data_IF_123919273470
#
_entry.id   IF_123919273470
#
_cell.length_a   1.000
_cell.length_b   1.000
_cell.length_c   1.000
_cell.angle_alpha   90.00
_cell.angle_beta   90.00
_cell.angle_gamma   90.00
#
_symmetry.space_group_name_H-M   'P 1'
#
loop_
_entity.id
_entity.type
_entity.pdbx_description
1 polymer ?
#
# COMPACT_ATOMS: atom_id res chain seq x y z
N UNK A 1 -51.75 -43.11 -39.76
CA UNK A 1 -51.88 -42.16 -40.38
C UNK A 1 -53.72 -42.22 -40.27
N UNK A 2 -53.94 -40.49 -40.77
CA UNK A 2 -53.66 -39.20 -41.14
C UNK A 2 -53.27 -38.25 -40.36
N UNK A 3 -51.87 -37.63 -40.98
CA UNK A 3 -52.13 -36.10 -41.57
C UNK A 3 -53.03 -35.20 -40.28
N UNK A 4 -51.89 -34.06 -39.72
CA UNK A 4 -51.02 -32.95 -40.48
C UNK A 4 -51.31 -31.91 -41.41
N UNK A 5 -51.46 -30.75 -40.71
CA UNK A 5 -51.31 -29.49 -42.12
C UNK A 5 -50.41 -28.90 -40.94
N UNK A 6 -49.28 -28.02 -41.76
CA UNK A 6 -48.27 -27.36 -41.44
C UNK A 6 -48.50 -25.59 -41.73
N UNK A 7 -48.64 -24.84 -41.21
CA UNK A 7 -47.18 -23.77 -41.25
C UNK A 7 -46.82 -22.84 -40.67
N UNK A 8 -45.43 -22.57 -40.79
CA UNK A 8 -44.95 -21.54 -40.87
C UNK A 8 -45.37 -19.92 -40.31
N UNK A 9 -45.07 -18.64 -39.85
CA UNK A 9 -43.43 -18.40 -39.70
C UNK A 9 -43.60 -16.63 -38.54
N UNK A 10 -42.78 -16.22 -37.94
CA UNK A 10 -41.23 -16.26 -37.75
C UNK A 10 -41.14 -15.45 -36.94
N UNK A 11 -39.76 -15.08 -36.26
CA UNK A 11 -39.59 -14.44 -34.87
C UNK A 11 -39.05 -15.04 -33.81
N UNK A 12 -38.19 -15.08 -33.57
CA UNK A 12 -36.61 -14.38 -32.94
C UNK A 12 -36.41 -13.05 -32.81
N UNK A 13 -36.49 -13.24 -31.34
CA UNK A 13 -36.01 -12.30 -30.69
C UNK A 13 -35.46 -13.06 -29.28
N UNK A 14 -34.03 -12.32 -29.81
CA UNK A 14 -33.17 -12.95 -28.36
C UNK A 14 -33.53 -12.42 -26.57
N UNK A 15 -33.63 -12.59 -25.79
CA UNK A 15 -33.57 -12.52 -23.99
C UNK A 15 -32.21 -13.42 -24.60
N UNK A 16 -31.42 -12.73 -24.59
CA UNK A 16 -29.94 -12.94 -24.00
C UNK A 16 -30.36 -12.42 -22.40
N UNK A 17 -30.31 -13.34 -21.32
CA UNK A 17 -30.52 -13.32 -20.10
C UNK A 17 -29.09 -13.02 -19.41
N UNK A 18 -28.49 -11.76 -19.65
CA UNK A 18 -27.37 -10.59 -19.43
C UNK A 18 -27.33 -11.20 -17.80
N UNK A 19 -26.07 -12.21 -17.61
CA UNK A 19 -25.40 -12.42 -16.31
C UNK A 19 -24.85 -11.24 -15.73
N UNK A 20 -25.89 -10.25 -15.16
CA UNK A 20 -25.24 -8.72 -14.89
C UNK A 20 -24.49 -9.57 -13.86
N UNK A 21 -22.70 -10.00 -13.98
CA UNK A 21 -22.19 -9.89 -12.62
C UNK A 21 -22.46 -9.86 -11.10
N UNK A 22 -22.17 -10.65 -10.57
CA UNK A 22 -22.55 -10.55 -9.27
C UNK A 22 -22.03 -9.18 -8.75
N UNK A 23 -22.56 -8.14 -8.42
CA UNK A 23 -22.14 -6.64 -8.06
C UNK A 23 -21.55 -6.95 -6.58
N UNK A 24 -20.01 -6.88 -6.30
CA UNK A 24 -19.50 -8.33 -5.00
C UNK A 24 -19.49 -6.78 -4.47
N UNK A 25 -20.18 -6.56 -3.55
CA UNK A 25 -20.76 -5.51 -2.37
C UNK A 25 -19.48 -5.66 -1.40
N UNK A 26 -18.38 -5.24 -2.08
CA UNK A 26 -17.13 -4.66 -0.94
C UNK A 26 -17.63 -4.13 0.49
N UNK A 27 -16.74 -4.77 1.42
CA UNK A 27 -16.80 -4.61 2.55
C UNK A 27 -16.49 -2.82 2.77
N UNK A 28 -16.68 -1.97 3.70
CA UNK A 28 -16.29 -1.03 3.83
C UNK A 28 -14.73 -0.56 4.21
N UNK A 29 -14.04 -1.94 4.92
CA UNK A 29 -12.98 -2.12 4.93
C UNK A 29 -11.94 -2.46 4.16
N UNK A 30 -12.91 -3.09 3.15
CA UNK A 30 -11.83 -3.49 1.49
C UNK A 30 -11.70 -2.28 0.42
N UNK A 31 -12.81 -1.33 0.68
CA UNK A 31 -12.92 -0.27 0.35
C UNK A 31 -12.03 0.81 0.35
N UNK A 32 -11.50 0.77 1.97
CA UNK A 32 -10.84 1.67 2.40
C UNK A 32 -9.67 1.17 2.15
N UNK A 33 -8.87 -0.22 2.27
CA UNK A 33 -7.84 -0.75 2.09
C UNK A 33 -7.36 -0.47 0.31
N UNK A 34 -8.63 -0.87 -0.56
CA UNK A 34 -8.38 -0.71 -1.95
C UNK A 34 -8.27 0.90 -2.67
N UNK A 35 -8.85 1.40 -1.68
CA UNK A 35 -8.17 3.25 -1.94
C UNK A 35 -6.94 3.75 -1.42
N UNK A 36 -6.63 3.21 -0.25
CA UNK A 36 -5.15 3.11 -0.10
C UNK A 36 -4.11 2.59 -0.85
N UNK A 37 -4.33 1.26 -1.53
CA UNK A 37 -3.28 0.70 -2.51
C UNK A 37 -3.62 1.19 -3.63
N UNK A 38 -4.55 2.16 -4.79
CA UNK A 38 -5.09 3.00 -5.41
C UNK A 38 -3.75 3.86 -5.05
N UNK A 39 -3.74 4.46 -4.16
CA UNK A 39 -3.05 5.92 -4.15
C UNK A 39 -1.57 5.40 -3.92
N UNK A 40 -1.24 4.55 -3.34
CA UNK A 40 0.33 3.97 -3.06
C UNK A 40 0.81 3.63 -4.57
N UNK A 41 -0.17 3.04 -5.03
CA UNK A 41 0.17 2.85 -6.49
C UNK A 41 0.11 3.75 -7.59
N UNK A 42 -0.27 4.80 -7.55
CA UNK A 42 -0.21 6.11 -8.04
C UNK A 42 0.80 6.91 -8.15
N UNK A 43 1.31 6.93 -6.50
CA UNK A 43 2.24 7.63 -6.15
C UNK A 43 3.13 7.20 -6.41
N UNK A 44 3.66 5.86 -6.37
CA UNK A 44 4.79 5.47 -7.05
C UNK A 44 5.24 5.64 -8.36
N UNK A 45 4.10 5.25 -9.01
CA UNK A 45 4.25 5.12 -10.41
C UNK A 45 4.52 6.65 -11.18
N UNK A 46 4.51 7.75 -10.61
CA UNK A 46 4.64 9.11 -10.42
C UNK A 46 6.42 9.47 -10.55
N UNK A 47 6.35 8.67 -9.06
CA UNK A 47 8.42 8.38 -9.21
C UNK A 47 9.01 7.50 -9.98
N UNK A 48 8.33 6.56 -10.43
CA UNK A 48 9.07 5.70 -11.37
C UNK A 48 9.25 6.50 -12.80
N UNK A 49 8.10 7.42 -13.10
CA UNK A 49 8.59 8.39 -14.36
C UNK A 49 9.17 9.82 -14.29
N UNK A 50 9.87 9.97 -13.19
CA UNK A 50 10.66 10.98 -13.11
C UNK A 50 12.01 10.60 -12.82
N UNK A 51 12.24 9.55 -12.66
CA UNK A 51 13.20 8.71 -12.64
C UNK A 51 13.58 8.27 -14.17
N UNK A 52 14.17 8.72 -14.76
CA UNK A 52 14.39 8.08 -15.98
C UNK A 52 15.65 7.48 -17.07
N UNK A 53 16.86 7.14 -15.12
CA UNK A 53 17.58 6.70 -15.62
C UNK A 53 17.42 5.42 -14.51
N UNK A 54 18.59 4.22 -15.51
CA UNK A 54 18.92 2.91 -14.38
C UNK A 54 18.81 3.11 -13.06
N UNK A 55 17.61 2.44 -12.60
CA UNK A 55 17.56 2.07 -11.63
C UNK A 55 18.69 1.59 -11.22
N UNK A 56 19.85 1.90 -10.11
CA UNK A 56 20.42 0.79 -9.38
C UNK A 56 20.50 1.56 -7.95
N UNK A 57 20.29 -0.12 -7.50
CA UNK A 57 20.16 0.19 -5.79
C UNK A 57 21.50 -0.42 -4.98
N UNK A 58 20.73 0.89 -3.76
CA UNK A 58 21.50 0.11 -2.56
C UNK A 58 20.81 0.05 -1.09
N UNK A 59 20.38 -1.68 -0.93
CA UNK A 59 20.51 -1.80 0.26
C UNK A 59 21.60 -1.99 0.46
N UNK A 60 21.90 -1.71 2.16
CA UNK A 60 22.94 -1.93 3.06
C UNK A 60 23.71 -3.26 2.90
N UNK A 61 25.08 -3.23 3.03
CA UNK A 61 25.32 -4.85 2.65
C UNK A 61 25.90 -5.65 3.58
N UNK A 62 24.85 -5.66 4.34
CA UNK A 62 24.44 -7.18 5.67
C UNK A 62 23.65 -8.24 5.34
N UNK A 63 24.20 -8.87 4.72
CA UNK A 63 23.77 -10.19 4.79
C UNK A 63 21.90 -10.88 5.30
N UNK A 64 21.93 -11.56 4.02
CA UNK A 64 20.49 -12.19 3.66
C UNK A 64 19.37 -10.85 3.26
N UNK A 65 19.81 -10.87 1.86
CA UNK A 65 19.12 -9.46 1.03
C UNK A 65 17.52 -10.39 0.83
N UNK A 66 17.29 -10.98 1.67
CA UNK A 66 15.57 -11.55 1.30
C UNK A 66 14.51 -10.29 1.69
N UNK A 67 14.17 -10.07 0.36
CA UNK A 67 13.39 -8.73 0.00
C UNK A 67 12.20 -8.75 0.64
N UNK A 68 11.17 -8.04 -0.31
CA UNK A 68 9.71 -7.84 -0.19
C UNK A 68 8.98 -9.29 0.33
N UNK A 69 9.71 -10.47 -0.44
CA UNK A 69 9.52 -12.21 -0.36
C UNK A 69 9.35 -12.42 1.29
N UNK A 70 10.54 -11.97 1.93
CA UNK A 70 9.93 -12.69 3.26
C UNK A 70 8.49 -11.99 3.76
N UNK A 71 8.15 -10.53 3.44
CA UNK A 71 7.29 -9.83 4.48
C UNK A 71 6.31 -10.57 3.24
N UNK A 72 5.84 -10.94 2.12
CA UNK A 72 4.94 -11.33 1.40
C UNK A 72 4.29 -13.09 1.94
N UNK A 73 5.23 -13.66 2.43
CA UNK A 73 5.93 -14.73 2.49
C UNK A 73 3.76 -15.70 3.16
N UNK A 74 3.94 -15.22 4.16
CA UNK A 74 2.37 -16.05 4.48
C UNK A 74 1.23 -15.43 3.79
N UNK A 75 1.01 -14.45 2.82
CA UNK A 75 -0.11 -14.19 1.96
C UNK A 75 -0.19 -14.57 0.84
N UNK A 76 0.63 -15.71 0.63
CA UNK A 76 0.38 -16.88 -0.82
C UNK A 76 1.51 -16.20 -1.87
N UNK A 77 1.06 -17.35 -2.63
CA UNK A 77 1.74 -17.03 -3.92
C UNK A 77 1.21 -16.21 -5.02
N UNK A 78 1.87 -14.84 -5.37
CA UNK A 78 1.26 -13.54 -6.33
C UNK A 78 0.95 -12.74 -5.18
N UNK A 79 1.28 -12.53 -4.21
CA UNK A 79 0.71 -11.45 -3.50
C UNK A 79 1.50 -10.50 -2.88
N UNK A 80 0.98 -9.15 -3.07
CA UNK A 80 1.56 -7.89 -3.54
C UNK A 80 0.89 -7.11 -2.18
N UNK A 81 1.65 -5.55 -2.49
CA UNK A 81 1.56 -4.59 -1.14
C UNK A 81 0.22 -4.76 -0.77
N UNK A 82 -0.84 -4.72 -1.40
CA UNK A 82 -2.49 -4.75 -1.02
C UNK A 82 -2.80 -5.35 -0.24
N UNK A 83 -2.27 -6.41 -0.13
CA UNK A 83 -2.80 -7.73 0.41
C UNK A 83 -2.40 -7.61 2.43
N UNK A 84 -1.16 -6.53 2.30
CA UNK A 84 -0.52 -6.30 3.28
C UNK A 84 -1.30 -5.01 3.99
N UNK A 85 -1.28 -4.46 3.46
CA UNK A 85 -2.49 -2.92 3.50
C UNK A 85 -3.62 -3.53 4.05
N UNK A 86 -4.03 -4.66 3.37
CA UNK A 86 -5.43 -4.94 3.55
C UNK A 86 -5.74 -6.11 5.43
N UNK A 87 -4.46 -6.77 5.04
CA UNK A 87 -4.54 -7.42 6.53
C UNK A 87 -4.10 -6.63 7.63
N UNK A 88 -3.32 -5.64 7.21
CA UNK A 88 -2.84 -4.57 8.74
C UNK A 88 -4.52 -3.82 8.94
N UNK A 89 -5.28 -3.48 8.01
CA UNK A 89 -6.38 -2.57 8.05
C UNK A 89 -7.71 -2.85 8.74
N UNK A 90 -7.26 -4.82 8.64
CA UNK A 90 -8.69 -5.63 8.89
C UNK A 90 -8.00 -5.95 10.49
N UNK A 91 -6.63 -6.18 10.77
CA UNK A 91 -6.16 -6.58 12.13
C UNK A 91 -6.15 -5.55 12.91
N UNK A 92 -6.47 -4.82 13.11
CA UNK A 92 -5.67 -3.34 14.02
C UNK A 92 -7.06 -1.96 14.15
N UNK A 93 -7.71 -2.28 15.42
CA UNK A 93 -8.59 -1.91 15.44
C UNK A 93 -8.11 -0.29 16.40
N UNK A 94 -7.10 0.09 16.19
CA UNK A 94 -6.34 1.26 16.14
C UNK A 94 -6.00 2.15 15.03
N UNK A 95 -6.32 1.58 13.97
CA UNK A 95 -6.27 2.02 12.89
C UNK A 95 -7.19 2.98 12.27
N UNK A 96 -6.99 4.05 11.92
CA UNK A 96 -7.56 4.68 10.80
C UNK A 96 -6.75 5.32 9.19
N UNK A 97 -7.49 5.61 8.50
CA UNK A 97 -7.22 5.94 7.42
C UNK A 97 -6.10 6.77 6.74
N UNK A 98 -5.95 8.01 8.25
CA UNK A 98 -5.17 8.74 8.27
C UNK A 98 -3.88 8.60 8.49
N UNK A 99 -3.41 7.21 8.91
CA UNK A 99 -2.08 6.69 9.73
C UNK A 99 -1.65 5.82 8.35
N UNK A 100 -2.19 5.65 7.52
CA UNK A 100 -1.54 5.48 5.86
C UNK A 100 -1.52 6.64 5.33
N UNK A 101 -1.89 7.79 4.96
CA UNK A 101 -1.99 9.09 4.79
C UNK A 101 -0.89 9.61 5.07
N UNK A 102 -0.11 9.63 6.11
CA UNK A 102 0.58 10.68 6.83
C UNK A 102 1.69 9.20 6.56
N UNK A 103 1.81 7.81 6.13
CA UNK A 103 3.41 7.03 5.84
C UNK A 103 3.08 7.41 4.15
N UNK A 104 2.42 7.65 3.46
CA UNK A 104 2.56 8.14 2.08
C UNK A 104 3.08 9.34 1.86
N UNK A 105 2.73 10.53 2.79
CA UNK A 105 3.02 11.35 2.61
C UNK A 105 4.85 12.22 3.50
N UNK A 106 4.77 10.82 4.37
CA UNK A 106 6.52 10.69 4.84
C UNK A 106 7.36 10.22 3.57
N UNK A 107 6.53 9.16 2.71
CA UNK A 107 7.30 8.68 1.09
C UNK A 107 7.24 9.74 0.47
N UNK A 108 6.40 10.85 0.02
CA UNK A 108 6.65 11.88 -0.74
C UNK A 108 7.34 12.67 -0.42
N UNK A 109 7.68 13.56 1.24
CA UNK A 109 8.96 14.03 1.79
C UNK A 109 10.26 13.26 1.68
N UNK A 110 10.52 12.05 1.72
CA UNK A 110 11.58 10.94 1.79
C UNK A 110 12.08 11.56 0.20
N UNK A 111 11.08 11.23 -0.93
CA UNK A 111 11.30 11.48 -2.10
C UNK A 111 11.80 12.79 -2.61
N UNK A 112 11.39 13.63 -1.75
CA UNK A 112 11.75 15.30 -2.20
C UNK A 112 13.38 15.41 -1.72
N UNK A 113 13.38 14.87 -0.65
CA UNK A 113 14.58 15.19 -0.27
C UNK A 113 15.56 13.97 -0.77
N UNK A 114 15.40 13.18 -1.42
CA UNK A 114 16.38 12.63 -2.32
C UNK A 114 16.80 13.32 -4.09
N UNK A 115 16.03 14.28 -4.42
CA UNK A 115 15.73 15.01 -5.60
C UNK A 115 16.26 16.33 -5.16
N UNK A 116 15.90 16.55 -3.99
CA UNK A 116 16.62 18.02 -3.33
C UNK A 116 18.02 18.42 -3.02
N UNK A 117 18.48 17.02 -2.51
CA UNK A 117 20.12 16.86 -1.81
C UNK A 117 21.22 16.65 -2.65
N UNK A 118 21.97 17.41 -3.34
CA UNK A 118 22.99 17.08 -4.40
C UNK A 118 24.19 16.68 -3.96
N UNK A 119 24.41 16.68 -2.38
CA UNK A 119 25.48 15.30 -1.82
C UNK A 119 25.15 13.67 -2.20
N UNK A 120 26.17 12.97 -2.36
CA UNK A 120 26.01 11.99 -2.94
C UNK A 120 25.97 10.74 -2.11
N UNK A 121 26.46 10.75 -0.48
CA UNK A 121 27.12 10.11 0.17
C UNK A 121 26.06 9.00 1.14
N UNK A 122 25.16 9.44 1.04
CA UNK A 122 24.09 8.59 2.11
C UNK A 122 22.88 8.98 1.18
N UNK A 123 22.39 8.37 0.14
CA UNK A 123 20.90 8.50 -0.78
C UNK A 123 20.05 7.77 -0.48
N UNK A 124 18.82 7.98 0.41
CA UNK A 124 17.93 6.97 0.58
C UNK A 124 17.10 6.88 -0.88
N UNK A 125 17.55 5.40 -1.20
CA UNK A 125 16.70 5.18 -2.74
C UNK A 125 15.59 4.00 -2.23
N UNK A 126 14.47 4.46 -3.13
CA UNK A 126 13.49 3.93 -3.07
C UNK A 126 13.76 2.55 -3.71
N UNK A 127 13.50 1.09 -3.52
CA UNK A 127 14.44 -0.08 -3.76
C UNK A 127 12.65 -0.68 -4.31
N UNK A 128 12.29 -0.92 -5.04
CA UNK A 128 10.84 -1.59 -5.28
C UNK A 128 11.02 -2.89 -4.77
N UNK A 129 12.23 -3.92 -4.94
CA UNK A 129 12.36 -5.23 -4.25
C UNK A 129 12.27 -5.42 -2.57
N UNK A 130 12.32 -3.73 -1.87
CA UNK A 130 11.80 -3.62 -0.33
C UNK A 130 10.64 -2.53 -0.49
N UNK A 131 9.74 -2.41 -1.03
CA UNK A 131 8.53 -1.88 -1.16
C UNK A 131 7.24 -2.01 -0.48
N UNK A 132 7.15 -3.23 0.00
CA UNK A 132 6.05 -3.78 1.18
C UNK A 132 7.36 -3.35 2.44
N UNK A 133 8.25 -3.84 2.59
CA UNK A 133 9.50 -3.57 4.18
C UNK A 133 9.23 -2.20 4.31
N UNK A 134 9.53 -0.97 3.18
CA UNK A 134 9.78 0.65 3.08
C UNK A 134 8.41 0.85 3.70
N UNK A 135 7.21 0.58 3.18
CA UNK A 135 5.79 1.11 3.73
C UNK A 135 5.40 0.33 4.81
N UNK A 136 5.71 -0.99 5.17
CA UNK A 136 5.33 -1.17 6.81
C UNK A 136 6.18 -0.39 7.76
N UNK A 137 7.60 0.25 7.45
CA UNK A 137 8.44 0.97 8.42
C UNK A 137 7.94 2.52 8.44
N UNK A 138 7.27 3.06 7.02
CA UNK A 138 6.86 4.46 7.09
C UNK A 138 5.44 4.14 7.81
N UNK A 139 4.72 2.95 7.83
CA UNK A 139 3.31 2.78 8.85
C UNK A 139 3.91 2.60 10.13
N UNK A 140 5.08 2.19 10.46
CA UNK A 140 5.18 2.09 11.74
C UNK A 140 5.90 3.42 12.39
N UNK A 141 6.48 4.22 11.91
CA UNK A 141 6.80 5.73 11.69
C UNK A 141 5.45 6.44 11.90
N UNK A 142 4.44 6.59 10.97
CA UNK A 142 3.59 7.09 11.20
C UNK A 142 2.26 7.16 12.71
N UNK A 143 2.42 6.23 13.08
CA UNK A 143 1.70 6.16 14.73
C UNK A 143 2.34 6.95 15.47
N UNK A 144 3.82 7.12 15.47
CA UNK A 144 4.46 7.59 16.56
C UNK A 144 4.57 8.98 16.37
N UNK A 145 4.07 10.11 15.47
CA UNK A 145 3.41 11.29 15.20
C UNK A 145 2.38 11.75 14.90
N UNK A 146 1.23 10.93 14.72
CA UNK A 146 -0.35 10.01 14.27
C UNK A 146 -0.68 10.66 15.70
N UNK A 147 -0.65 9.66 16.55
CA UNK A 147 -1.62 8.99 18.27
C UNK A 147 -0.68 9.97 19.24
N UNK A 148 -1.54 10.75 19.87
CA UNK A 148 -1.17 11.04 21.12
C UNK A 148 -0.68 9.93 21.81
N UNK A 149 -0.83 8.59 22.16
CA UNK A 149 -0.28 7.40 22.62
C UNK A 149 0.58 6.48 21.85
N UNK A 150 1.62 6.03 22.66
CA UNK A 150 3.21 5.41 22.34
C UNK A 150 2.34 4.10 21.62
N UNK A 151 2.41 4.17 20.70
CA UNK A 151 2.35 2.45 19.88
C UNK A 151 3.57 1.99 19.57
N UNK A 152 3.58 0.73 20.45
CA UNK A 152 5.15 -0.04 19.96
C UNK A 152 5.07 -1.34 18.95
N UNK A 153 6.64 -0.97 18.62
CA UNK A 153 6.63 -1.74 17.14
C UNK A 153 6.15 -3.34 17.66
N UNK A 154 6.67 -3.77 18.48
CA UNK A 154 6.39 -5.11 19.02
C UNK A 154 4.97 -5.35 18.93
N UNK A 155 4.16 -4.67 18.82
CA UNK A 155 2.86 -4.88 18.45
C UNK A 155 2.14 -4.64 17.11
N UNK A 156 2.59 -3.67 16.52
CA UNK A 156 2.04 -3.69 15.28
C UNK A 156 2.98 -4.77 14.23
N UNK A 157 4.54 -5.06 14.51
CA UNK A 157 4.69 -6.22 13.72
C UNK A 157 4.12 -7.73 14.79
N UNK A 158 3.41 -8.04 15.90
CA UNK A 158 2.85 -9.01 16.07
C UNK A 158 1.65 -9.30 15.18
N UNK A 159 1.04 -7.96 14.70
CA UNK A 159 -0.15 -8.38 13.85
C UNK A 159 -0.27 -9.11 12.87
N UNK A 160 1.26 -9.48 12.31
CA UNK A 160 1.81 -9.49 10.87
C UNK A 160 1.37 -11.23 10.71
N UNK A 161 0.87 -11.89 9.76
CA UNK A 161 0.28 -13.37 9.77
C UNK A 161 1.65 -14.05 9.83
N UNK A 162 3.11 -14.10 10.11
CA UNK A 162 4.18 -14.33 10.22
C UNK A 162 4.82 -15.24 11.77
N UNK A 163 5.31 -16.10 10.96
CA UNK A 163 6.31 -17.31 12.67
C UNK A 163 6.76 -16.06 13.52
N UNK A 164 6.94 -16.94 14.83
CA UNK A 164 7.58 -15.37 15.66
C UNK A 164 8.82 -15.27 15.24
N UNK A 165 10.30 -16.32 14.53
CA UNK A 165 11.21 -16.16 14.31
C UNK A 165 11.18 -14.80 13.01
N UNK A 166 10.03 -14.89 12.12
CA UNK A 166 10.55 -14.12 11.53
C UNK A 166 9.48 -12.81 11.31
N UNK A 167 8.92 -12.87 13.08
CA UNK A 167 8.19 -11.23 13.24
C UNK A 167 9.13 -10.41 13.94
N UNK A 168 10.39 -11.63 14.49
CA UNK A 168 11.73 -11.01 15.20
C UNK A 168 12.81 -10.63 14.32
N UNK A 169 12.79 -10.93 13.08
CA UNK A 169 13.77 -10.48 12.12
C UNK A 169 13.05 -9.20 11.39
N UNK A 170 11.26 -9.54 11.32
CA UNK A 170 10.71 -8.09 10.76
C UNK A 170 11.08 -7.10 11.82
N UNK A 171 10.88 -6.88 13.06
CA UNK A 171 11.43 -6.57 14.12
C UNK A 171 12.57 -5.55 13.56
N UNK A 172 13.37 -6.60 13.56
CA UNK A 172 14.75 -5.89 14.00
C UNK A 172 15.43 -5.08 12.39
N UNK A 173 14.42 -5.43 11.50
CA UNK A 173 14.80 -4.79 9.45
C UNK A 173 13.64 -3.44 10.40
N UNK A 174 12.38 -3.52 10.90
CA UNK A 174 12.03 -2.20 11.04
C UNK A 174 12.20 -0.90 12.11
N UNK A 175 13.22 -1.65 13.13
CA UNK A 175 13.56 -0.59 13.88
C UNK A 175 15.24 -0.01 13.19
N UNK A 176 15.82 -0.61 12.37
CA UNK A 176 17.10 -0.14 11.50
C UNK A 176 16.63 1.10 10.68
N UNK A 177 15.15 0.62 9.74
CA UNK A 177 15.07 1.68 8.53
C UNK A 177 13.77 2.65 9.46
N UNK A 178 13.36 2.45 10.37
CA UNK A 178 12.51 3.67 10.98
C UNK A 178 13.58 4.93 11.34
N UNK A 179 14.81 4.26 12.50
CA UNK A 179 15.98 5.36 12.56
C UNK A 179 16.26 5.81 11.15
N UNK A 180 16.88 5.21 9.94
CA UNK A 180 17.08 6.03 8.71
C UNK A 180 16.03 6.61 8.37
N UNK A 181 14.90 6.52 8.25
CA UNK A 181 13.69 7.32 7.87
C UNK A 181 14.22 8.69 8.74
N UNK A 182 13.82 8.61 10.12
CA UNK A 182 13.53 9.92 11.09
C UNK A 182 15.12 10.37 10.91
N UNK A 183 16.36 9.81 10.61
CA UNK A 183 17.65 10.19 10.51
C UNK A 183 17.29 11.64 9.15
N UNK A 184 17.17 10.72 7.98
CA UNK A 184 16.95 11.12 6.44
C UNK A 184 15.99 12.89 6.54
N UNK A 185 14.75 12.61 7.33
CA UNK A 185 14.12 13.49 7.57
C UNK A 185 13.64 14.34 8.32
N UNK A 186 15.11 14.33 9.49
CA UNK A 186 15.99 15.23 10.26
C UNK A 186 14.74 15.38 11.27
N UNK A 187 14.32 14.46 11.94
CA UNK A 187 13.08 14.39 12.84
C UNK A 187 11.66 14.89 11.89
N UNK A 188 11.65 15.76 11.27
CA UNK A 188 10.45 16.26 10.86
C UNK A 188 9.34 15.23 10.20
N UNK A 189 8.65 14.65 10.92
CA UNK A 189 7.71 13.75 10.82
C UNK A 189 6.50 14.37 10.60
N UNK A 190 6.24 15.41 10.81
CA UNK A 190 4.83 15.79 11.35
C UNK A 190 4.35 16.26 10.12
N UNK A 191 3.14 15.84 9.96
CA UNK A 191 2.16 16.07 8.71
C UNK A 191 1.14 16.90 8.72
N UNK A 192 0.41 17.86 8.40
CA UNK A 192 -0.55 18.90 8.32
C UNK A 192 -1.78 18.29 7.50
N UNK A 193 -2.58 18.37 8.24
CA UNK A 193 -3.91 18.12 7.18
C UNK A 193 -4.09 18.36 5.95
N UNK A 194 -3.80 19.66 5.63
CA UNK A 194 -3.75 20.44 4.39
C UNK A 194 -2.85 19.42 3.34
N UNK A 195 -1.56 18.82 3.98
CA UNK A 195 -0.83 17.93 3.28
C UNK A 195 -1.54 16.58 2.57
N UNK A 196 -2.67 16.23 3.68
CA UNK A 196 -2.86 14.89 3.64
C UNK A 196 -4.24 15.37 2.32
N UNK A 197 -5.02 16.55 2.67
CA UNK A 197 -6.07 16.46 1.96
C UNK A 197 -5.39 16.72 0.10
N UNK A 198 -4.30 17.34 0.31
CA UNK A 198 -3.59 18.08 -1.10
C UNK A 198 -3.21 16.06 -1.92
N UNK A 199 -2.51 15.21 -0.92
CA UNK A 199 -2.10 13.91 -1.29
C UNK A 199 -3.54 13.22 -1.93
N UNK A 200 -4.71 13.40 -1.48
CA UNK A 200 -5.68 12.55 -1.16
C UNK A 200 -6.73 13.72 -3.12
N UNK A 201 -6.45 14.70 -3.06
CA UNK A 201 -7.09 15.60 -4.30
C UNK A 201 -6.07 15.17 -5.00
N UNK A 202 -4.47 15.14 -5.19
CA UNK A 202 -3.79 15.53 -6.30
C UNK A 202 -4.18 13.64 -7.14
N UNK A 203 -3.56 12.72 -6.22
CA UNK A 203 -3.75 11.35 -6.54
C UNK A 203 -5.52 10.50 -6.46
N UNK A 204 -6.16 10.48 -5.94
CA UNK A 204 -7.55 10.41 -5.78
C UNK A 204 -9.02 10.66 -6.27
N UNK A 205 -9.64 9.93 -7.13
CA UNK A 205 -10.89 10.71 -8.30
C UNK A 205 -11.70 10.83 -6.84
N UNK A 206 -12.73 11.97 -7.57
CA UNK A 206 -13.90 11.90 -6.59
C UNK A 206 -14.30 10.85 -6.02
N UNK A 207 -14.66 9.74 -6.41
CA UNK A 207 -15.52 7.97 -6.45
C UNK A 207 -14.34 7.93 -5.51
N UNK A 208 -13.76 7.72 -5.48
CA UNK A 208 -12.52 6.66 -4.41
C UNK A 208 -12.75 7.87 -3.40
N UNK A 209 -12.51 9.22 -2.91
CA UNK A 209 -12.98 9.75 -1.72
C UNK A 209 -13.97 9.51 -0.75
N UNK A 210 -15.01 9.62 -1.67
CA UNK A 210 -16.09 8.51 -1.14
C UNK A 210 -16.43 7.46 -0.71
N UNK A 211 -15.15 6.89 -0.71
CA UNK A 211 -15.03 5.23 -0.52
C UNK A 211 -14.55 5.38 1.16
N UNK A 212 -13.91 6.65 1.42
CA UNK A 212 -13.04 7.03 2.48
C UNK A 212 -13.81 7.58 3.69
N UNK A 213 -14.58 8.79 3.23
CA UNK A 213 -16.00 8.28 4.48
C UNK A 213 -16.80 7.67 4.50
#
# INVERSE_FOLDING_TARGET
MPHLIESQHQGAEENKTEAKAPVTLLLPSEKKSRVLFLLSRRLLHNYALLDSGDVSFFTSPCEEDCGDEMWLKPFGHGAILEHVIFHLFANNECFDVSSWFIALALLERLHTHFFATPCHEERFQVSLNHIVQLFFSLYCVAFKFHFDFPVHLSYVTGLLPHSQSDRNLILKRTVRDEKRILNTLGFSCFVSPDNLAQLAHVYLRREELLWLI
#
